data_IF_615404978113
#
_entry.id   IF_615404978113
#
_cell.length_a   1.000
_cell.length_b   1.000
_cell.length_c   1.000
_cell.angle_alpha   90.00
_cell.angle_beta   90.00
_cell.angle_gamma   90.00
#
_symmetry.space_group_name_H-M   'P 1'
#
loop_
_entity.id
_entity.type
_entity.pdbx_description
1 polymer ?
#
# COMPACT_ATOMS: atom_id res chain seq x y z
N UNK A 1 -26.38 45.11 2.14
CA UNK A 1 -25.63 44.07 1.33
C UNK A 1 -24.19 44.39 2.15
N UNK A 2 -23.73 44.57 3.23
CA UNK A 2 -22.42 44.58 3.63
C UNK A 2 -21.77 43.97 4.20
N UNK A 3 -22.67 42.70 5.15
CA UNK A 3 -22.38 41.61 5.88
C UNK A 3 -22.76 39.71 5.25
N UNK A 4 -22.70 40.14 4.11
CA UNK A 4 -22.92 38.90 3.39
C UNK A 4 -21.64 38.33 2.51
N UNK A 5 -20.75 39.47 2.42
CA UNK A 5 -19.59 39.21 1.88
C UNK A 5 -18.71 38.79 2.60
N UNK A 6 -18.36 38.88 4.28
CA UNK A 6 -17.46 38.50 5.22
C UNK A 6 -17.54 37.16 5.29
N UNK A 7 -18.82 36.45 5.30
CA UNK A 7 -19.26 34.74 5.53
C UNK A 7 -18.78 34.00 4.51
N UNK A 8 -18.69 35.04 3.29
CA UNK A 8 -18.34 33.71 2.14
C UNK A 8 -17.07 34.02 1.89
N UNK A 9 -16.22 34.28 2.43
CA UNK A 9 -14.57 34.91 2.72
C UNK A 9 -14.01 33.86 3.69
N UNK A 10 -14.70 33.67 4.67
CA UNK A 10 -14.58 32.92 5.80
C UNK A 10 -14.66 31.32 5.27
N UNK A 11 -15.72 30.56 4.71
CA UNK A 11 -15.84 29.68 4.25
C UNK A 11 -14.97 28.47 3.16
N UNK A 12 -14.36 30.23 2.16
CA UNK A 12 -13.21 29.99 1.18
C UNK A 12 -11.93 29.33 1.82
N UNK A 13 -11.49 29.64 2.65
CA UNK A 13 -9.81 29.68 3.63
C UNK A 13 -9.63 28.08 3.87
N UNK A 14 -11.19 27.30 4.43
CA UNK A 14 -10.76 25.89 4.34
C UNK A 14 -11.03 25.08 3.69
N UNK A 15 -11.05 25.33 2.40
CA UNK A 15 -10.76 23.99 1.06
C UNK A 15 -9.71 24.27 0.39
N UNK A 16 -8.52 23.74 1.21
CA UNK A 16 -7.02 23.44 0.27
C UNK A 16 -6.06 22.48 0.87
N UNK A 17 -6.62 21.08 1.01
CA UNK A 17 -6.06 20.01 0.58
C UNK A 17 -6.20 18.94 0.34
N UNK A 18 -6.07 18.27 -0.68
CA UNK A 18 -6.96 17.50 -1.56
C UNK A 18 -5.78 16.29 -2.25
N UNK A 19 -5.80 15.01 -2.23
CA UNK A 19 -4.60 15.08 -2.74
C UNK A 19 -4.40 13.07 -3.00
N UNK A 20 -4.52 12.87 -4.10
CA UNK A 20 -4.90 11.58 -4.96
C UNK A 20 -4.66 10.26 -4.74
N UNK A 21 -5.03 9.00 -4.13
CA UNK A 21 -4.28 7.86 -4.23
C UNK A 21 -3.21 7.42 -3.41
N UNK A 22 -3.52 7.23 -1.65
CA UNK A 22 -2.40 6.70 -0.96
C UNK A 22 -2.45 5.08 -0.99
N UNK A 23 -1.43 4.63 0.37
CA UNK A 23 -1.68 3.48 0.82
C UNK A 23 -2.41 3.23 2.01
N UNK A 24 -2.45 2.43 2.29
CA UNK A 24 -2.96 2.07 3.70
C UNK A 24 -1.77 2.76 4.69
N UNK A 25 -2.27 3.29 5.65
CA UNK A 25 -1.36 4.20 6.58
C UNK A 25 -1.05 2.56 7.50
N UNK A 26 -0.52 3.43 8.27
CA UNK A 26 0.43 2.39 9.31
C UNK A 26 -0.69 2.31 10.60
N UNK A 27 -0.78 0.82 10.78
CA UNK A 27 -1.97 0.84 12.19
C UNK A 27 -2.37 1.58 13.15
N UNK A 28 -3.44 2.30 13.25
CA UNK A 28 -3.60 3.04 14.40
C UNK A 28 -3.15 2.39 15.53
N UNK A 29 -3.64 1.25 15.49
CA UNK A 29 -3.30 0.32 17.09
C UNK A 29 -1.67 -0.04 17.31
N UNK A 30 -1.74 -0.05 18.46
CA UNK A 30 -0.27 -0.87 19.02
C UNK A 30 0.08 -2.47 18.29
N UNK A 31 1.10 -2.00 18.21
CA UNK A 31 1.83 -3.57 17.69
C UNK A 31 2.97 -4.15 18.88
N UNK A 32 2.70 -5.39 19.42
CA UNK A 32 3.86 -5.95 20.03
C UNK A 32 4.96 -6.83 19.20
N UNK A 33 5.39 -6.30 19.71
CA UNK A 33 6.86 -6.65 18.89
C UNK A 33 7.93 -7.57 20.02
N UNK A 34 8.00 -8.29 19.86
CA UNK A 34 9.44 -9.32 20.25
C UNK A 34 10.92 -8.75 20.46
N UNK A 35 11.34 -8.79 21.00
CA UNK A 35 12.73 -8.27 20.91
C UNK A 35 13.85 -9.38 21.33
N UNK A 36 15.44 -9.40 20.89
CA UNK A 36 15.94 -10.69 20.45
C UNK A 36 16.36 -11.49 21.83
N UNK A 37 15.87 -10.96 22.81
CA UNK A 37 16.50 -11.69 24.78
C UNK A 37 14.73 -12.31 25.12
N UNK A 38 13.60 -12.23 23.60
CA UNK A 38 12.53 -12.86 24.18
C UNK A 38 11.63 -12.15 25.11
N UNK A 39 11.81 -10.82 25.11
CA UNK A 39 10.97 -9.66 25.81
C UNK A 39 10.20 -9.23 24.78
N UNK A 40 9.17 -8.54 25.35
CA UNK A 40 7.92 -8.20 24.52
C UNK A 40 8.03 -6.70 24.77
N UNK A 41 8.11 -5.58 23.97
CA UNK A 41 7.51 -3.85 24.00
C UNK A 41 6.34 -4.26 23.17
N UNK A 42 5.53 -2.41 23.32
CA UNK A 42 4.41 -1.93 22.55
C UNK A 42 5.25 -1.14 21.98
N UNK A 43 4.97 -0.91 20.64
CA UNK A 43 5.13 0.22 19.24
C UNK A 43 4.30 0.84 18.68
N UNK A 44 4.69 1.59 18.37
CA UNK A 44 3.07 2.22 17.05
C UNK A 44 4.28 2.23 15.57
N UNK A 45 3.67 1.63 14.67
CA UNK A 45 4.56 2.09 13.46
C UNK A 45 3.12 3.28 13.35
N UNK A 46 3.84 3.72 12.73
CA UNK A 46 3.83 5.34 11.92
C UNK A 46 3.98 6.21 10.57
N UNK A 47 2.81 6.93 10.01
CA UNK A 47 3.44 6.89 8.55
C UNK A 47 2.34 6.09 7.75
N UNK A 48 2.74 6.43 6.65
CA UNK A 48 2.64 5.36 5.53
C UNK A 48 3.75 5.01 4.27
N UNK A 49 3.26 4.45 2.95
CA UNK A 49 4.43 3.92 2.24
C UNK A 49 5.42 5.23 1.61
N UNK A 50 4.70 6.29 1.98
CA UNK A 50 6.20 6.89 1.32
C UNK A 50 6.77 7.91 2.59
N UNK A 51 6.48 7.78 3.97
CA UNK A 51 7.05 7.91 5.00
C UNK A 51 6.81 7.10 6.31
N UNK A 52 7.60 6.13 6.83
CA UNK A 52 7.12 5.29 8.35
C UNK A 52 8.04 6.05 9.41
N UNK A 53 7.70 5.51 10.51
CA UNK A 53 8.77 5.49 11.77
C UNK A 53 7.96 4.49 12.71
N UNK A 54 8.52 4.06 13.63
CA UNK A 54 8.37 3.39 14.82
C UNK A 54 8.47 4.48 15.99
N UNK A 55 7.70 3.79 16.96
CA UNK A 55 7.62 5.13 18.07
C UNK A 55 7.37 4.28 19.19
N UNK A 56 7.34 4.62 20.32
CA UNK A 56 7.12 4.18 21.99
C UNK A 56 5.37 4.64 21.92
N UNK A 57 4.86 4.13 23.12
CA UNK A 57 3.32 4.79 23.49
C UNK A 57 3.78 6.25 24.02
N UNK A 58 5.09 6.76 24.64
CA UNK A 58 5.07 7.63 24.67
C UNK A 58 5.28 8.99 23.56
N UNK A 59 5.73 8.63 22.33
CA UNK A 59 6.29 8.95 20.90
C UNK A 59 7.41 9.30 20.83
N UNK A 60 8.07 8.31 21.53
CA UNK A 60 10.27 8.84 21.27
C UNK A 60 10.18 7.52 19.77
N UNK A 61 11.10 8.32 18.77
CA UNK A 61 11.12 7.44 17.91
C UNK A 61 12.52 6.22 18.33
N UNK A 62 11.98 5.38 17.69
CA UNK A 62 12.93 4.00 17.56
C UNK A 62 13.06 3.82 16.17
N UNK A 63 14.39 3.07 16.31
CA UNK A 63 14.98 1.96 14.34
C UNK A 63 15.38 0.95 15.51
N UNK A 64 15.71 -0.21 14.70
CA UNK A 64 15.67 -1.41 14.81
C UNK A 64 17.19 -1.35 14.52
N UNK A 65 18.30 -1.81 15.36
CA UNK A 65 19.88 -1.92 15.12
C UNK A 65 20.14 -3.33 14.12
N UNK A 66 20.74 -3.09 13.10
CA UNK A 66 20.26 -4.34 12.24
C UNK A 66 21.73 -5.29 12.61
N UNK A 67 22.40 -4.90 13.72
CA UNK A 67 23.10 -5.42 13.93
C UNK A 67 22.90 -6.72 15.53
N UNK A 68 22.18 -6.16 16.24
CA UNK A 68 21.36 -6.83 17.48
C UNK A 68 20.23 -6.94 17.18
N UNK A 69 19.77 -7.03 16.18
CA UNK A 69 17.87 -6.89 15.78
C UNK A 69 16.96 -6.28 16.99
N UNK A 70 17.95 -5.39 18.19
CA UNK A 70 16.65 -4.53 19.29
C UNK A 70 16.13 -3.56 18.66
N UNK A 71 14.90 -3.30 19.09
CA UNK A 71 14.71 -2.01 18.99
C UNK A 71 15.21 -0.29 20.46
N UNK A 72 16.07 0.19 19.51
CA UNK A 72 16.95 1.15 19.94
C UNK A 72 15.99 2.67 19.90
N UNK A 73 16.20 3.24 21.29
CA UNK A 73 16.20 4.66 21.00
C UNK A 73 16.73 5.56 19.95
N UNK A 74 16.20 6.12 19.38
CA UNK A 74 16.73 6.96 17.90
C UNK A 74 16.96 8.73 18.01
N UNK A 75 18.12 8.89 18.12
CA UNK A 75 18.41 10.36 17.76
C UNK A 75 17.89 10.94 16.52
N UNK A 76 17.23 12.27 16.48
CA UNK A 76 16.63 12.57 15.22
C UNK A 76 17.79 13.81 14.82
N UNK A 77 18.16 13.72 13.00
CA UNK A 77 19.33 14.55 12.57
C UNK A 77 18.16 15.02 11.28
N UNK A 78 17.06 15.77 11.72
CA UNK A 78 16.40 16.31 9.77
C UNK A 78 14.82 14.87 9.94
N UNK A 79 15.12 14.81 8.66
CA UNK A 79 14.26 13.21 8.54
C UNK A 79 15.08 11.71 8.94
N UNK A 80 15.91 11.75 9.25
CA UNK A 80 16.92 10.84 9.40
C UNK A 80 17.22 10.62 10.98
N UNK A 81 16.56 8.88 11.07
CA UNK A 81 16.75 8.69 12.64
C UNK A 81 17.79 7.70 12.61
N UNK A 82 18.55 8.10 14.07
CA UNK A 82 19.99 6.96 14.16
C UNK A 82 19.58 6.19 15.49
N UNK A 83 20.06 5.04 15.27
CA UNK A 83 20.66 4.86 16.67
C UNK A 83 20.95 5.17 18.11
N UNK A 84 20.37 5.13 19.03
CA UNK A 84 21.05 5.87 20.12
C UNK A 84 21.79 4.93 21.35
N UNK A 85 21.61 3.49 20.78
CA UNK A 85 22.67 2.54 21.60
C UNK A 85 21.81 2.05 22.96
N UNK A 86 20.73 2.79 23.09
CA UNK A 86 20.04 2.28 24.64
C UNK A 86 18.56 1.39 23.38
N UNK A 87 18.53 0.51 24.18
CA UNK A 87 17.45 -0.69 23.90
C UNK A 87 16.45 0.11 24.78
N UNK A 88 14.92 0.40 24.22
CA UNK A 88 14.08 0.36 24.39
C UNK A 88 13.55 -1.00 25.37
N UNK A 89 12.87 -1.15 25.97
CA UNK A 89 11.78 -1.81 27.08
C UNK A 89 10.92 -0.88 27.86
N UNK A 90 10.09 -1.56 27.87
CA UNK A 90 8.28 -1.03 29.07
C UNK A 90 8.94 -0.25 30.19
N UNK A 91 8.27 1.45 30.32
CA UNK A 91 9.05 1.78 31.10
C UNK A 91 9.99 2.43 31.00
N UNK A 92 11.10 2.10 30.22
CA UNK A 92 12.04 2.37 30.45
C UNK A 92 12.22 4.41 30.12
N UNK A 93 13.63 4.92 30.63
CA UNK A 93 13.50 6.27 29.55
C UNK A 93 14.39 6.20 28.76
N UNK A 94 14.02 7.24 28.21
CA UNK A 94 15.23 7.12 26.74
C UNK A 94 16.49 8.24 27.47
N UNK A 95 17.10 8.09 26.96
CA UNK A 95 18.76 8.63 26.74
C UNK A 95 18.52 10.27 26.33
N UNK A 96 19.85 10.65 27.37
CA UNK A 96 19.12 12.23 27.22
C UNK A 96 19.82 12.57 25.96
N UNK A 97 18.83 14.18 25.04
CA UNK A 97 18.58 14.65 23.75
C UNK A 97 17.60 13.67 22.78
N UNK A 98 17.54 12.30 22.93
CA UNK A 98 16.22 11.77 22.40
C UNK A 98 14.72 12.62 22.51
N UNK A 99 14.27 12.94 21.51
CA UNK A 99 13.43 13.63 20.99
C UNK A 99 11.94 13.16 20.99
N UNK A 100 10.68 13.14 21.91
CA UNK A 100 9.48 12.90 21.19
C UNK A 100 8.68 13.91 20.19
N UNK A 101 8.06 12.97 19.40
CA UNK A 101 6.96 13.46 18.35
C UNK A 101 7.57 13.77 17.20
N UNK A 102 8.86 13.08 16.99
CA UNK A 102 9.49 13.33 15.51
C UNK A 102 8.70 12.63 14.49
N UNK A 103 8.64 13.54 13.36
CA UNK A 103 7.78 13.66 12.47
C UNK A 103 8.82 14.09 11.11
N UNK A 104 8.38 13.28 10.06
CA UNK A 104 9.44 13.66 8.97
C UNK A 104 8.52 15.28 7.90
N UNK A 105 9.37 16.11 7.21
CA UNK A 105 9.31 17.25 6.89
C UNK A 105 8.19 17.09 5.81
N UNK A 106 7.24 18.02 6.09
CA UNK A 106 6.51 17.99 4.62
C UNK A 106 7.30 17.68 3.25
N UNK A 107 8.63 18.78 3.17
CA UNK A 107 8.99 19.11 1.70
C UNK A 107 9.43 17.31 1.46
N UNK A 108 10.64 16.80 2.48
CA UNK A 108 10.50 15.24 2.28
C UNK A 108 9.35 13.93 2.02
N UNK A 109 8.54 14.32 2.78
CA UNK A 109 7.39 14.15 1.83
C UNK A 109 7.02 13.85 0.97
N UNK A 110 6.51 15.43 0.46
CA UNK A 110 6.13 15.77 -0.63
C UNK A 110 6.97 15.16 -2.06
N UNK A 111 8.52 15.30 -1.74
CA UNK A 111 9.15 14.72 -2.76
C UNK A 111 9.11 13.91 -3.37
N UNK A 112 9.21 12.44 -2.25
CA UNK A 112 8.68 10.97 -2.48
C UNK A 112 7.44 10.96 -3.11
N UNK A 113 6.52 11.95 -2.67
CA UNK A 113 4.74 11.45 -3.38
C UNK A 113 5.46 12.13 -4.95
N UNK A 114 6.18 13.16 -5.43
CA UNK A 114 6.27 13.63 -6.46
C UNK A 114 7.02 12.66 -7.52
N UNK A 115 8.38 11.99 -6.70
CA UNK A 115 8.41 10.93 -7.60
C UNK A 115 8.02 9.55 -7.83
N UNK A 116 7.35 9.55 -6.82
CA UNK A 116 5.80 8.45 -7.34
C UNK A 116 4.99 8.45 -8.79
N UNK A 117 4.76 9.48 -8.54
CA UNK A 117 4.35 10.64 -9.54
C UNK A 117 4.80 10.50 -11.24
N UNK A 118 6.01 9.80 -11.78
CA UNK A 118 6.90 9.99 -12.57
C UNK A 118 7.34 11.37 -12.33
N UNK A 119 8.12 12.07 -11.36
CA UNK A 119 8.31 13.34 -11.46
C UNK A 119 7.14 14.42 -11.63
N UNK A 120 6.00 14.27 -12.29
CA UNK A 120 4.81 14.62 -12.47
C UNK A 120 4.18 15.46 -10.99
N UNK A 121 3.80 16.48 -10.79
CA UNK A 121 3.97 16.83 -9.52
C UNK A 121 1.99 16.58 -9.96
N UNK A 122 1.59 16.01 -8.94
CA UNK A 122 0.00 15.46 -8.88
C UNK A 122 -1.01 16.56 -9.17
N UNK A 123 -2.00 16.57 -10.51
CA UNK A 123 -2.11 18.12 -10.48
C UNK A 123 -2.76 19.34 -9.49
N UNK A 124 -2.55 19.91 -8.72
CA UNK A 124 -3.47 20.89 -8.16
C UNK A 124 -4.81 21.28 -8.40
N UNK A 125 -5.35 20.77 -9.65
CA UNK A 125 -6.59 21.03 -10.03
C UNK A 125 -7.53 20.17 -9.14
N UNK A 126 -9.06 20.47 -9.62
CA UNK A 126 -10.26 19.95 -8.86
C UNK A 126 -9.74 18.21 -9.45
N UNK A 127 -9.46 17.33 -8.83
CA UNK A 127 -9.81 16.25 -8.35
C UNK A 127 -10.74 15.57 -9.21
N UNK A 128 -10.96 14.81 -10.39
CA UNK A 128 -11.41 14.07 -11.03
C UNK A 128 -11.95 12.62 -10.92
N UNK A 129 -12.63 12.45 -10.23
CA UNK A 129 -13.34 10.71 -9.90
C UNK A 129 -13.57 10.00 -11.31
N UNK A 130 -13.27 8.94 -10.95
CA UNK A 130 -13.92 7.98 -11.86
C UNK A 130 -15.80 7.84 -11.57
N UNK A 131 -16.33 7.10 -12.21
CA UNK A 131 -17.77 7.25 -11.53
C UNK A 131 -17.71 6.27 -10.90
N UNK A 132 -18.56 6.61 -9.90
CA UNK A 132 -19.01 5.38 -8.41
C UNK A 132 -20.16 4.52 -8.99
N UNK A 133 -19.82 4.00 -10.23
CA UNK A 133 -21.16 3.40 -11.28
C UNK A 133 -20.90 2.55 -11.97
N UNK A 134 -21.11 1.66 -12.64
CA UNK A 134 -21.06 0.26 -13.35
C UNK A 134 -20.78 -0.69 -12.87
N UNK A 135 -19.96 -1.88 -13.94
CA UNK A 135 -19.26 -3.25 -13.66
C UNK A 135 -17.54 -2.34 -13.65
N UNK A 136 -16.92 -3.00 -12.11
CA UNK A 136 -15.76 -3.13 -12.31
C UNK A 136 -15.24 -4.55 -11.72
N UNK A 137 -14.36 -5.34 -12.36
CA UNK A 137 -13.80 -6.61 -12.83
C UNK A 137 -12.02 -6.43 -11.81
N UNK A 138 -12.16 -7.29 -11.11
CA UNK A 138 -11.02 -7.79 -10.12
C UNK A 138 -10.22 -8.89 -10.52
N UNK A 139 -8.66 -9.13 -10.82
CA UNK A 139 -8.44 -10.17 -11.33
C UNK A 139 -7.70 -10.08 -9.65
N UNK A 140 -8.41 -10.70 -9.07
CA UNK A 140 -7.30 -11.40 -7.62
C UNK A 140 -6.46 -12.32 -7.64
N UNK A 141 -4.61 -12.20 -7.47
CA UNK A 141 -4.13 -12.79 -7.41
C UNK A 141 -3.36 -13.39 -5.95
N UNK A 142 -3.28 -14.76 -5.38
CA UNK A 142 -2.07 -14.62 -4.30
C UNK A 142 -0.94 -15.24 -5.29
N UNK A 143 -0.30 -14.68 -4.10
CA UNK A 143 1.10 -14.68 -5.57
C UNK A 143 2.19 -15.58 -3.94
N UNK A 144 2.33 -16.62 -4.00
CA UNK A 144 3.68 -17.69 -3.59
C UNK A 144 5.09 -17.24 -3.90
N UNK A 145 6.06 -17.52 -3.18
CA UNK A 145 7.32 -17.66 -3.74
C UNK A 145 8.31 -18.67 -3.54
N UNK A 146 9.31 -19.08 -3.67
CA UNK A 146 10.43 -19.84 -3.59
C UNK A 146 10.40 -20.14 -2.13
N UNK A 147 10.93 -18.88 -1.06
CA UNK A 147 11.19 -18.50 -0.06
C UNK A 147 10.33 -18.67 1.16
N UNK A 148 8.98 -18.14 -0.01
CA UNK A 148 7.66 -17.63 1.42
C UNK A 148 6.69 -18.32 0.72
N UNK A 149 6.04 -19.45 0.86
CA UNK A 149 5.00 -20.31 0.59
C UNK A 149 3.37 -19.21 1.18
N UNK A 150 2.10 -19.27 0.35
CA UNK A 150 0.96 -19.00 0.35
C UNK A 150 0.48 -19.61 1.77
N UNK A 151 0.05 -19.04 3.14
CA UNK A 151 -0.60 -19.93 3.88
C UNK A 151 -2.08 -20.15 3.92
N UNK A 152 -1.91 -21.46 3.57
CA UNK A 152 -3.91 -22.48 3.09
C UNK A 152 -4.62 -21.80 4.15
N UNK A 153 -4.11 -21.89 5.54
CA UNK A 153 -5.31 -22.11 6.83
C UNK A 153 -5.74 -20.83 6.90
N UNK A 154 -5.52 -19.59 6.40
CA UNK A 154 -5.71 -18.05 6.32
C UNK A 154 -6.77 -17.69 5.44
N UNK A 155 -6.58 -18.94 4.27
CA UNK A 155 -6.85 -18.56 2.76
C UNK A 155 -8.26 -18.07 2.97
N UNK A 156 -8.90 -16.75 3.05
CA UNK A 156 -10.77 -16.43 2.69
C UNK A 156 -10.80 -15.75 1.66
N UNK A 157 -9.34 -15.22 0.36
CA UNK A 157 -9.84 -14.56 -0.50
C UNK A 157 -10.53 -14.48 -1.51
N UNK A 158 -10.99 -15.50 -1.74
CA UNK A 158 -12.48 -15.57 -2.35
C UNK A 158 -13.89 -15.06 -1.93
N UNK A 159 -13.88 -15.03 -0.51
CA UNK A 159 -15.02 -14.87 0.08
C UNK A 159 -14.40 -12.92 0.32
N UNK A 160 -13.68 -12.62 0.55
CA UNK A 160 -13.02 -11.14 1.17
C UNK A 160 -13.40 -10.55 0.12
N UNK A 161 -13.18 -10.58 -1.26
CA UNK A 161 -13.33 -9.76 -2.69
C UNK A 161 -14.74 -9.91 -2.86
N UNK A 162 -15.46 -11.50 -3.09
CA UNK A 162 -16.35 -11.67 -4.03
C UNK A 162 -17.68 -12.09 -3.13
N UNK A 163 -17.75 -12.44 -1.53
CA UNK A 163 -18.85 -13.02 -0.64
C UNK A 163 -20.07 -12.08 -0.56
N UNK A 164 -20.90 -12.57 0.06
CA UNK A 164 -22.42 -12.23 0.09
C UNK A 164 -22.54 -10.99 1.16
N UNK A 165 -21.43 -10.93 2.09
CA UNK A 165 -21.13 -9.89 3.73
C UNK A 165 -19.85 -9.62 3.54
N UNK A 166 -19.57 -8.76 4.52
CA UNK A 166 -18.08 -8.70 4.74
C UNK A 166 -16.68 -8.37 3.63
N UNK A 167 -17.05 -8.26 2.27
CA UNK A 167 -16.35 -8.23 1.45
C UNK A 167 -16.68 -6.85 0.44
N UNK A 168 -15.37 -7.31 -0.13
CA UNK A 168 -15.10 -5.82 -0.91
C UNK A 168 -16.57 -5.34 -2.16
N UNK A 169 -17.13 -6.85 -2.67
CA UNK A 169 -18.30 -6.23 -3.52
C UNK A 169 -19.32 -6.23 -2.78
N UNK A 170 -19.87 -6.39 -1.59
CA UNK A 170 -20.44 -6.26 -0.55
C UNK A 170 -20.51 -4.61 -0.16
N UNK A 171 -19.25 -4.08 0.53
CA UNK A 171 -19.27 -2.89 0.24
C UNK A 171 -18.89 -1.76 -0.46
N UNK A 172 -18.63 -2.05 -1.63
CA UNK A 172 -18.81 -1.07 -2.87
C UNK A 172 -20.46 -0.87 -3.13
N UNK A 173 -20.89 -2.48 -3.28
CA UNK A 173 -22.69 -2.24 -3.68
C UNK A 173 -23.00 -1.16 -2.27
N UNK A 174 -23.24 -1.60 -1.26
CA UNK A 174 -23.66 -0.57 0.02
C UNK A 174 -23.61 0.85 -0.14
N UNK A 175 -22.09 1.20 -0.40
CA UNK A 175 -21.83 2.57 -0.49
C UNK A 175 -22.28 3.29 -1.46
N UNK A 176 -22.33 2.61 -2.96
CA UNK A 176 -22.84 3.13 -3.87
C UNK A 176 -24.36 2.96 -4.05
N UNK A 177 -25.22 2.67 -3.31
CA UNK A 177 -26.38 1.87 -3.12
C UNK A 177 -26.65 0.88 -4.05
N UNK A 178 -25.86 -0.13 -5.16
CA UNK A 178 -25.87 -1.04 -6.05
C UNK A 178 -25.46 0.16 -6.83
N UNK A 179 -24.89 1.42 -7.44
CA UNK A 179 -24.58 1.77 -8.86
C UNK A 179 -23.39 0.76 -9.10
N UNK A 180 -22.18 0.70 -8.06
CA UNK A 180 -21.04 0.19 -8.49
C UNK A 180 -21.05 -1.20 -7.71
N UNK A 181 -20.60 -2.06 -8.98
CA UNK A 181 -20.90 -3.79 -9.32
C UNK A 181 -19.59 -4.06 -9.09
N UNK A 182 -19.05 -4.77 -8.24
CA UNK A 182 -17.35 -5.47 -8.23
C UNK A 182 -17.94 -7.27 -8.56
N UNK A 183 -17.31 -7.61 -9.83
CA UNK A 183 -17.37 -8.58 -10.13
C UNK A 183 -15.76 -9.48 -10.30
N UNK A 184 -15.62 -10.95 -10.31
CA UNK A 184 -14.37 -11.67 -10.40
C UNK A 184 -13.91 -11.53 -12.37
N UNK A 185 -12.98 -11.21 -12.74
CA UNK A 185 -12.38 -10.99 -14.00
C UNK A 185 -11.79 -12.57 -14.07
N UNK A 186 -12.00 -13.59 -13.54
CA UNK A 186 -11.96 -15.21 -13.41
C UNK A 186 -13.26 -16.14 -12.87
N UNK A 187 -14.38 -15.05 -13.31
CA UNK A 187 -15.52 -15.95 -13.23
C UNK A 187 -16.37 -16.29 -11.60
N UNK A 188 -17.43 -15.95 -11.14
CA UNK A 188 -17.93 -16.30 -10.23
C UNK A 188 -16.85 -15.52 -9.03
N UNK A 189 -16.54 -16.44 -8.49
CA UNK A 189 -15.56 -15.88 -6.79
C UNK A 189 -14.20 -15.91 -6.62
N UNK A 190 -14.13 -17.01 -8.65
CA UNK A 190 -12.58 -16.95 -8.94
C UNK A 190 -11.53 -16.01 -7.94
N UNK A 191 -10.44 -16.46 -7.90
CA UNK A 191 -8.94 -16.20 -7.74
C UNK A 191 -8.15 -16.76 -7.95
N UNK A 192 -6.63 -16.11 -8.81
CA UNK A 192 -5.79 -17.05 -9.18
C UNK A 192 -4.62 -17.16 -8.02
N UNK A 193 -3.81 -18.15 -8.21
CA UNK A 193 -3.05 -18.71 -7.40
C UNK A 193 -2.16 -18.76 -8.26
N UNK A 194 -0.57 -17.80 -7.60
CA UNK A 194 0.49 -18.57 -8.51
C UNK A 194 1.42 -18.64 -7.34
N UNK A 195 2.87 -18.90 -8.18
CA UNK A 195 4.23 -19.03 -7.22
C UNK A 195 5.25 -18.82 -8.21
N UNK A 196 5.90 -17.84 -7.71
CA UNK A 196 7.01 -17.37 -8.65
C UNK A 196 8.16 -18.60 -8.14
N UNK A 197 9.20 -18.85 -9.21
CA UNK A 197 9.99 -19.45 -9.22
C UNK A 197 11.48 -19.12 -9.48
N UNK A 198 12.47 -19.87 -10.14
CA UNK A 198 13.92 -18.96 -10.11
C UNK A 198 13.68 -18.50 -11.28
N UNK A 199 13.05 -19.05 -12.07
CA UNK A 199 12.97 -17.58 -13.45
C UNK A 199 12.37 -16.95 -13.59
N UNK A 200 11.87 -16.12 -12.31
CA UNK A 200 10.84 -15.23 -12.55
C UNK A 200 11.49 -13.88 -11.29
N UNK A 201 10.91 -13.08 -11.44
CA UNK A 201 11.43 -11.64 -10.26
C UNK A 201 12.38 -12.14 -9.33
N UNK A 202 13.12 -11.96 -8.92
CA UNK A 202 14.14 -11.88 -7.85
C UNK A 202 14.17 -13.26 -7.55
N UNK A 203 14.54 -14.18 -8.52
CA UNK A 203 14.98 -15.53 -8.59
C UNK A 203 13.45 -16.46 -8.13
N UNK A 204 12.33 -15.94 -8.23
CA UNK A 204 11.67 -16.15 -7.46
C UNK A 204 11.27 -16.03 -6.17
N UNK A 205 12.22 -15.34 -5.13
CA UNK A 205 12.35 -15.24 -3.54
C UNK A 205 11.21 -13.79 -3.41
N UNK A 206 10.40 -13.81 -2.39
CA UNK A 206 9.81 -12.57 -2.28
C UNK A 206 10.59 -11.03 -2.57
N UNK A 207 9.73 -10.28 -2.72
CA UNK A 207 10.25 -8.87 -3.40
C UNK A 207 10.59 -7.89 -2.04
N UNK A 208 11.10 -8.78 -0.87
CA UNK A 208 10.85 -7.84 0.55
C UNK A 208 11.88 -6.69 -0.07
N UNK A 209 12.51 -5.80 0.56
CA UNK A 209 12.94 -4.53 0.72
C UNK A 209 13.53 -4.33 -0.51
N UNK A 210 12.60 -4.19 -1.59
CA UNK A 210 12.75 -4.41 -3.45
C UNK A 210 11.99 -3.21 -3.34
N UNK A 211 10.35 -3.31 -3.04
CA UNK A 211 9.01 -2.72 -3.33
C UNK A 211 8.97 -1.35 -2.22
N UNK A 212 9.44 -1.56 -0.98
CA UNK A 212 9.14 -0.73 -0.01
C UNK A 212 10.49 -0.27 0.91
N UNK A 213 11.49 -0.52 0.52
CA UNK A 213 13.37 0.30 1.22
C UNK A 213 13.43 1.39 0.81
N UNK A 214 12.95 2.77 2.01
CA UNK A 214 13.64 4.02 1.94
C UNK A 214 14.88 3.79 1.04
N UNK A 215 16.40 2.99 1.25
CA UNK A 215 17.36 3.12 0.63
C UNK A 215 17.64 3.12 -0.60
N UNK A 216 16.29 1.86 -0.94
CA UNK A 216 16.26 1.66 -2.84
C UNK A 216 15.77 3.11 -3.66
N UNK A 217 14.74 3.77 -3.10
CA UNK A 217 14.30 4.96 -3.40
C UNK A 217 12.97 4.51 -4.24
N UNK A 218 12.07 5.85 -4.55
CA UNK A 218 11.12 5.48 -5.10
C UNK A 218 11.11 4.96 -6.51
N UNK A 219 11.73 5.69 -7.40
CA UNK A 219 11.84 5.31 -9.11
C UNK A 219 12.50 3.78 -9.22
N UNK A 220 13.47 3.41 -8.45
CA UNK A 220 14.51 2.17 -8.52
C UNK A 220 12.83 1.17 -8.13
N UNK A 221 12.43 1.29 -6.40
CA UNK A 221 11.00 0.55 -6.07
C UNK A 221 10.48 0.55 -7.17
N UNK A 222 9.89 1.33 -7.86
CA UNK A 222 8.93 1.39 -9.03
C UNK A 222 9.07 0.58 -10.34
N UNK A 223 11.19 0.83 -10.68
CA UNK A 223 10.91 -0.54 -12.09
C UNK A 223 11.20 -2.07 -11.00
N UNK A 224 11.25 -2.04 -9.63
CA UNK A 224 11.74 -3.59 -9.19
C UNK A 224 9.86 -4.25 -9.02
N UNK A 225 9.03 -3.30 -9.03
CA UNK A 225 7.44 -3.61 -8.74
C UNK A 225 6.78 -3.85 -10.16
N UNK A 226 6.99 -3.03 -11.04
CA UNK A 226 6.52 -3.28 -12.71
C UNK A 226 7.50 -4.68 -12.67
N UNK A 227 8.40 -5.02 -12.74
CA UNK A 227 9.30 -6.57 -13.10
C UNK A 227 8.45 -7.42 -12.09
N UNK A 228 8.33 -7.14 -11.39
CA UNK A 228 7.48 -8.18 -10.19
C UNK A 228 6.20 -8.54 -10.80
N UNK A 229 5.20 -7.43 -11.23
CA UNK A 229 4.01 -8.07 -11.44
C UNK A 229 3.77 -8.07 -12.63
N UNK A 230 4.66 -7.94 -13.68
CA UNK A 230 4.96 -8.58 -14.93
C UNK A 230 5.36 -9.89 -15.27
N UNK A 231 6.07 -10.46 -14.06
CA UNK A 231 6.45 -12.12 -13.64
C UNK A 231 4.93 -13.04 -12.65
N UNK A 232 4.63 -12.31 -11.92
CA UNK A 232 3.36 -12.36 -11.64
C UNK A 232 2.20 -12.42 -12.95
N UNK A 233 1.72 -11.88 -13.43
CA UNK A 233 1.00 -11.61 -14.49
C UNK A 233 0.97 -12.67 -15.93
N UNK A 234 2.62 -12.85 -16.39
CA UNK A 234 3.36 -14.37 -17.05
C UNK A 234 2.30 -15.48 -16.60
N UNK A 235 2.35 -15.82 -14.86
CA UNK A 235 2.27 -16.91 -14.58
C UNK A 235 0.81 -17.35 -14.54
N UNK A 236 -0.25 -16.03 -14.23
CA UNK A 236 -1.43 -15.67 -14.38
C UNK A 236 -1.94 -15.99 -16.13
N UNK A 237 -1.05 -15.66 -17.32
CA UNK A 237 -1.48 -15.63 -18.36
C UNK A 237 -1.45 -17.16 -18.59
N UNK A 238 -0.41 -17.76 -18.08
CA UNK A 238 -0.02 -19.27 -18.09
C UNK A 238 -1.24 -20.43 -17.54
N UNK A 239 -1.60 -19.75 -16.66
CA UNK A 239 -2.97 -20.48 -16.53
C UNK A 239 -4.14 -20.03 -16.88
N UNK A 240 -4.16 -19.69 -17.70
CA UNK A 240 -5.22 -19.13 -19.21
C UNK A 240 -5.81 -17.69 -18.83
N UNK A 241 -5.30 -16.89 -18.30
CA UNK A 241 -5.70 -15.55 -17.86
C UNK A 241 -5.70 -14.94 -18.75
N UNK A 242 -6.78 -14.64 -20.32
CA UNK A 242 -6.70 -13.62 -21.65
C UNK A 242 -6.74 -11.96 -21.31
N UNK A 243 -5.53 -11.37 -20.95
CA UNK A 243 -5.01 -9.95 -20.40
C UNK A 243 -5.35 -9.21 -21.48
N UNK A 244 -5.24 -9.71 -22.46
CA UNK A 244 -5.56 -9.01 -24.20
C UNK A 244 -7.39 -8.47 -24.52
N UNK A 245 -7.56 -9.38 -23.84
CA UNK A 245 -9.02 -9.83 -23.52
C UNK A 245 -9.96 -8.34 -22.58
N UNK A 246 -9.14 -7.51 -22.23
CA UNK A 246 -9.77 -6.71 -21.49
C UNK A 246 -9.62 -5.54 -22.00
N UNK A 247 -8.52 -5.45 -23.01
CA UNK A 247 -8.56 -3.74 -23.62
C UNK A 247 -9.94 -3.72 -24.54
N UNK A 248 -11.28 -3.54 -23.82
CA UNK A 248 -12.34 -3.73 -24.71
C UNK A 248 -12.83 -2.75 -25.76
N UNK A 249 -11.88 -1.27 -25.57
CA UNK A 249 -12.00 -0.22 -26.30
C UNK A 249 -10.69 -0.11 -27.22
N UNK A 250 -9.95 -0.82 -27.47
CA UNK A 250 -9.08 -1.16 -28.34
C UNK A 250 -7.89 -0.28 -28.15
N UNK A 251 -7.92 1.05 -27.35
CA UNK A 251 -6.74 1.73 -26.94
C UNK A 251 -5.28 1.17 -26.81
N UNK A 252 -4.92 -0.27 -26.74
CA UNK A 252 -3.72 -0.54 -25.98
C UNK A 252 -3.80 -0.37 -24.82
N UNK A 253 -4.39 -0.85 -23.75
CA UNK A 253 -4.08 0.03 -22.49
C UNK A 253 -5.03 -0.90 -21.90
N UNK A 254 -4.92 -1.47 -20.59
CA UNK A 254 -5.81 -2.05 -19.27
C UNK A 254 -6.22 -1.31 -18.78
N UNK A 255 -7.37 -0.57 -18.09
CA UNK A 255 -7.82 0.48 -17.28
C UNK A 255 -8.65 -0.12 -16.52
N UNK A 256 -8.51 0.25 -15.14
CA UNK A 256 -9.61 0.18 -13.62
C UNK A 256 -10.95 -0.29 -14.50
N UNK A 257 -11.36 0.74 -15.52
CA UNK A 257 -12.74 0.42 -16.29
C UNK A 257 -12.97 -1.02 -16.46
N UNK A 258 -12.11 -1.53 -17.29
CA UNK A 258 -11.88 -2.75 -17.86
C UNK A 258 -11.29 -3.96 -16.91
N UNK A 259 -9.95 -3.74 -15.96
CA UNK A 259 -9.59 -5.07 -15.05
C UNK A 259 -9.07 -3.76 -14.39
N UNK A 260 -9.25 -4.15 -12.88
CA UNK A 260 -8.19 -3.81 -12.08
C UNK A 260 -7.45 -5.35 -11.44
N UNK A 261 -6.07 -4.90 -11.34
CA UNK A 261 -5.21 -6.29 -10.89
C UNK A 261 -5.06 -6.29 -9.42
N UNK A 262 -5.00 -7.28 -8.33
CA UNK A 262 -5.43 -7.07 -6.98
C UNK A 262 -4.16 -8.31 -6.59
N UNK A 263 -3.33 -7.93 -6.01
CA UNK A 263 -2.46 -8.94 -5.31
C UNK A 263 -2.26 -9.11 -4.17
N UNK A 264 -2.76 -10.49 -2.99
CA UNK A 264 -2.36 -10.62 -1.87
C UNK A 264 -1.16 -11.46 -2.05
N UNK A 265 -0.07 -11.04 -1.40
CA UNK A 265 1.40 -11.69 -1.66
C UNK A 265 1.41 -12.17 -0.64
N UNK A 266 1.82 -13.52 -0.48
CA UNK A 266 2.42 -14.26 0.96
C UNK A 266 3.97 -13.29 1.35
N UNK A 267 3.26 -14.04 2.88
CA UNK A 267 4.05 -13.10 3.64
C UNK A 267 3.29 -11.92 4.67
N UNK A 268 3.66 -11.18 5.35
CA UNK A 268 2.56 -9.77 6.10
C UNK A 268 2.96 -8.70 5.54
N UNK A 269 1.72 -8.13 6.37
CA UNK A 269 1.34 -6.90 5.94
C UNK A 269 2.09 -5.90 6.76
N UNK A 270 3.02 -4.98 5.74
CA UNK A 270 4.25 -4.02 6.90
C UNK A 270 3.58 -2.88 7.22
N UNK A 271 2.40 -2.48 6.86
CA UNK A 271 1.58 -1.29 7.25
C UNK A 271 1.18 -1.73 8.72
N UNK A 272 0.84 -3.30 9.02
CA UNK A 272 0.04 -3.73 9.96
C UNK A 272 0.71 -4.44 11.00
N UNK A 273 1.88 -4.79 10.82
CA UNK A 273 2.63 -5.27 11.57
C UNK A 273 4.83 -5.20 10.95
N UNK A 274 5.57 -6.27 12.45
CA UNK A 274 6.59 -6.09 11.92
C UNK A 274 6.89 -7.48 11.79
N UNK A 275 5.91 -8.35 11.08
CA UNK A 275 6.31 -9.52 10.44
C UNK A 275 7.16 -9.95 9.42
N UNK A 276 8.17 -10.73 8.99
CA UNK A 276 8.80 -10.97 7.80
C UNK A 276 8.58 -11.81 6.93
N UNK A 277 9.02 -12.34 6.10
CA UNK A 277 9.11 -11.42 4.84
C UNK A 277 7.37 -10.31 4.64
N UNK A 278 7.59 -9.24 4.37
CA UNK A 278 6.45 -8.29 4.11
C UNK A 278 6.62 -7.13 2.92
N UNK A 279 5.50 -6.98 2.47
CA UNK A 279 5.11 -5.37 1.56
C UNK A 279 4.15 -4.85 2.29
N UNK A 280 4.48 -3.53 1.81
CA UNK A 280 3.55 -2.57 2.42
C UNK A 280 1.99 -2.25 1.52
N UNK A 281 0.84 -2.18 1.72
CA UNK A 281 -0.11 -2.42 1.28
C UNK A 281 -0.31 -0.83 0.26
N UNK A 282 -0.27 -0.95 -1.02
CA UNK A 282 -0.18 0.19 -1.61
C UNK A 282 -1.39 0.34 -2.81
N UNK A 283 -1.40 1.19 -3.76
CA UNK A 283 -1.98 1.08 -5.60
C UNK A 283 -1.10 2.25 -5.69
N UNK A 284 -0.78 1.65 -7.33
CA UNK A 284 0.65 1.78 -8.24
C UNK A 284 -0.22 1.90 -9.70
N UNK A 285 0.57 2.54 -10.53
CA UNK A 285 0.25 2.89 -12.05
C UNK A 285 1.35 2.97 -12.46
N UNK A 286 1.13 2.43 -13.75
CA UNK A 286 2.39 2.51 -14.91
C UNK A 286 2.56 4.02 -15.61
N UNK A 287 3.78 4.61 -15.13
CA UNK A 287 4.33 5.86 -15.25
C UNK A 287 4.32 5.91 -17.24
N UNK A 288 3.17 6.35 -17.34
CA UNK A 288 3.64 6.23 -19.24
C UNK A 288 3.77 7.20 -19.99
N UNK A 289 4.56 7.22 -20.81
CA UNK A 289 5.78 7.99 -21.12
C UNK A 289 7.17 7.60 -20.53
N UNK A 290 7.61 6.85 -19.40
CA UNK A 290 8.84 7.14 -19.17
C UNK A 290 9.91 6.60 -19.27
N UNK A 291 9.55 4.95 -20.35
CA UNK A 291 9.87 3.90 -20.55
C UNK A 291 9.47 2.77 -19.86
N UNK A 292 9.94 1.77 -20.93
CA UNK A 292 8.98 0.83 -20.14
C UNK A 292 9.89 0.09 -19.14
N UNK A 293 10.67 -0.04 -18.31
CA UNK A 293 11.16 -0.03 -16.99
C UNK A 293 10.23 0.51 -15.84
N UNK A 294 9.04 1.44 -16.44
CA UNK A 294 8.13 1.76 -15.64
C UNK A 294 6.50 1.48 -15.95
N UNK A 295 6.65 0.74 -17.16
CA UNK A 295 5.08 0.88 -17.57
C UNK A 295 5.01 -1.10 -18.17
N UNK A 296 3.87 -1.82 -16.71
CA UNK A 296 3.67 -2.97 -17.15
C UNK A 296 3.06 -3.79 -18.08
N UNK A 297 3.73 -3.98 -18.87
CA UNK A 297 3.10 -4.75 -20.09
C UNK A 297 2.95 -5.85 -20.56
N UNK A 298 1.60 -6.36 -20.78
CA UNK A 298 1.54 -7.74 -20.44
C UNK A 298 0.31 -8.11 -22.01
N UNK A 299 0.46 -8.89 -22.30
CA UNK A 299 -0.42 -9.47 -23.95
C UNK A 299 -0.25 -8.53 -25.12
N UNK A 300 0.79 -7.26 -25.34
CA UNK A 300 1.07 -6.59 -25.66
C UNK A 300 -0.03 -5.38 -25.43
N UNK A 301 0.03 -4.97 -24.02
CA UNK A 301 -0.83 -3.90 -23.61
C UNK A 301 -0.49 -3.67 -22.83
N UNK A 302 -0.71 -2.20 -22.30
CA UNK A 302 -0.15 -1.62 -20.82
C UNK A 302 -1.38 -2.01 -19.59
N UNK A 303 -0.74 -2.31 -18.84
CA UNK A 303 -1.88 -2.53 -17.25
C UNK A 303 -1.47 -1.12 -17.18
N UNK A 304 -2.66 0.16 -16.77
CA UNK A 304 -2.48 1.33 -16.44
C UNK A 304 -2.07 1.26 -14.70
N UNK A 305 -2.56 0.10 -13.65
CA UNK A 305 -3.05 0.54 -12.14
C UNK A 305 -3.50 -0.78 -12.00
N UNK A 306 -2.51 -0.73 -10.53
CA UNK A 306 -2.74 -2.62 -9.84
C UNK A 306 -2.46 -2.15 -8.68
N UNK A 307 -2.92 -2.59 -7.73
CA UNK A 307 -2.74 -2.51 -5.78
C UNK A 307 -2.02 -3.99 -5.57
N UNK A 308 -1.81 -3.48 -3.95
CA UNK A 308 -1.81 -5.17 -3.30
C UNK A 308 -1.84 -4.85 -1.75
N UNK A 309 -1.50 -5.83 -1.37
CA UNK A 309 -1.26 -6.44 0.60
C UNK A 309 -0.74 -7.48 0.97
N UNK A 310 -0.17 -7.04 1.39
CA UNK A 310 0.67 -8.59 2.43
C UNK A 310 -0.46 -9.61 2.94
N UNK A 311 -0.59 -11.26 2.87
CA UNK A 311 -1.17 -11.51 3.49
C UNK A 311 -1.62 -12.42 4.88
N UNK A 312 -0.79 -11.70 5.44
CA UNK A 312 -1.08 -11.79 7.15
C UNK A 312 -1.09 -10.85 7.65
N UNK A 313 -1.69 -10.40 8.47
CA UNK A 313 -1.42 -9.37 9.87
C UNK A 313 -0.89 -9.47 10.66
N UNK A 314 -0.99 -10.91 11.01
CA UNK A 314 -0.14 -10.85 11.80
C UNK A 314 -0.30 -12.61 11.65
N UNK A 315 0.91 -13.77 12.56
CA UNK A 315 0.69 -15.24 12.64
C UNK A 315 -0.11 -15.70 12.60
N UNK A 316 -0.91 -16.50 11.64
CA UNK A 316 -1.80 -17.08 11.36
C UNK A 316 -3.19 -16.20 11.61
N UNK A 317 -3.03 -14.64 11.57
CA UNK A 317 -4.23 -14.17 11.17
C UNK A 317 -3.87 -12.80 9.93
N UNK A 318 -4.94 -13.41 8.54
CA UNK A 318 -4.98 -12.95 7.46
C UNK A 318 -5.53 -11.71 7.71
N UNK A 319 -4.72 -10.63 6.43
CA UNK A 319 -5.18 -9.55 6.86
C UNK A 319 -6.15 -8.69 6.23
N UNK A 320 -6.57 -8.02 7.19
CA UNK A 320 -8.63 -8.02 6.67
C UNK A 320 -8.75 -7.41 5.46
N UNK A 321 -9.95 -7.41 4.57
CA UNK A 321 -10.34 -6.96 3.39
C UNK A 321 -10.19 -5.19 3.39
N UNK A 322 -10.71 -4.50 4.52
CA UNK A 322 -10.64 -3.05 4.30
C UNK A 322 -9.55 -2.32 3.80
N UNK A 323 -8.26 -2.98 4.17
CA UNK A 323 -7.24 -2.83 2.91
C UNK A 323 -7.38 -2.97 2.15
N UNK A 324 -8.06 -3.68 1.36
CA UNK A 324 -8.31 -4.02 0.07
C UNK A 324 -9.16 -3.28 -0.53
N UNK A 325 -10.65 -3.01 0.36
CA UNK A 325 -11.69 -1.87 0.07
C UNK A 325 -11.07 -0.67 0.00
N UNK A 326 -9.86 -0.15 0.77
CA UNK A 326 -9.17 1.28 0.63
C UNK A 326 -8.24 1.34 -0.33
N UNK A 327 -7.34 0.38 -0.85
CA UNK A 327 -6.34 0.22 -2.08
C UNK A 327 -6.88 0.81 -3.40
N UNK A 328 -8.51 -0.44 -3.20
CA UNK A 328 -9.10 -0.56 -4.38
C UNK A 328 -9.97 1.02 -4.61
N UNK A 329 -10.13 2.12 -3.67
CA UNK A 329 -10.80 2.76 -3.71
C UNK A 329 -10.30 3.74 -5.09
N UNK A 330 -8.69 4.12 -4.83
CA UNK A 330 -7.37 4.68 -5.45
C UNK A 330 -8.00 4.15 -7.00
N UNK A 331 -8.19 2.87 -7.12
CA UNK A 331 -8.33 2.78 -8.26
C UNK A 331 -9.64 2.78 -9.24
N UNK A 332 -10.72 2.47 -8.51
CA UNK A 332 -12.12 2.44 -9.14
C UNK A 332 -12.28 3.66 -9.05
N UNK A 333 -11.97 4.22 -8.07
CA UNK A 333 -12.66 5.92 -7.91
C UNK A 333 -11.47 6.75 -7.74
N UNK A 334 -10.47 6.96 -7.86
CA UNK A 334 -9.78 8.10 -7.97
C UNK A 334 -9.07 9.07 -6.64
N UNK A 335 -9.86 7.71 -5.92
CA UNK A 335 -10.52 8.65 -3.80
C UNK A 335 -9.06 9.02 -3.81
N UNK A 336 -9.12 9.99 -3.36
CA UNK A 336 -7.61 10.69 -2.43
C UNK A 336 -7.66 10.03 -1.46
N UNK A 337 -6.85 9.40 -0.48
CA UNK A 337 -6.85 9.25 1.06
C UNK A 337 -7.02 10.62 1.36
N UNK A 338 -7.97 10.36 2.92
CA UNK A 338 -8.29 11.69 3.50
C UNK A 338 -7.91 11.70 4.58
N UNK A 339 -6.88 10.67 5.64
CA UNK A 339 -5.66 11.40 6.40
C UNK A 339 -4.85 11.83 6.63
N UNK A 340 -3.91 12.51 7.39
CA UNK A 340 -3.31 13.17 6.89
C UNK A 340 -2.20 12.70 6.78
N UNK A 341 -1.45 12.65 5.50
CA UNK A 341 -0.49 12.02 4.86
C UNK A 341 0.90 12.54 4.84
N UNK A 342 0.67 13.93 5.41
CA UNK A 342 1.85 14.66 5.55
C UNK A 342 2.18 14.63 7.08
N UNK A 343 1.46 14.32 8.35
CA UNK A 343 1.32 14.36 9.49
C UNK A 343 0.42 13.70 9.79
N UNK A 344 0.60 12.18 10.37
CA UNK A 344 -0.02 11.38 10.77
C UNK A 344 -0.41 11.88 12.68
N UNK A 345 -1.89 12.78 12.79
CA UNK A 345 -2.25 12.81 13.66
C UNK A 345 -3.39 12.44 14.39
N UNK A 346 -2.61 10.96 15.40
CA UNK A 346 -3.38 10.45 16.37
C UNK A 346 -3.56 11.32 17.50
N UNK A 347 -4.81 11.66 17.80
CA UNK A 347 -5.00 12.31 19.04
C UNK A 347 -4.91 11.74 20.23
#
# INVERSE_FOLDING_TARGET
>A
MKRRALFAFILVACMFISTSAWSAPASPFPIISEQPDGSSVEVFRRGDEFANWVETPEGYPLVKNTATGFWEYAYVSGNTLTTSGTVYRSNDFPPAGVVRGYKPSQAFVQQRRLAAYGGSAPDRGTWNPRPVSGTRKILAIRVGFADQALNPAVNNTANDFFGATNSVKKYYADQSRGTLQIISAWGGSGVVEVTLDAGDFNGGNHPRDLLDDDTVGVVAAHGNEVAFLESVLAKAAAQGVSFASFDTNGDGRITPDELCVYLIVAGYEGSGSFGSPSVWAHAWFSWTGQGTAHEVSIAGKILSDWAMNGELYDDGVRMPFGVVAHELGHQFCKLPDLYDTARPQFN
#
